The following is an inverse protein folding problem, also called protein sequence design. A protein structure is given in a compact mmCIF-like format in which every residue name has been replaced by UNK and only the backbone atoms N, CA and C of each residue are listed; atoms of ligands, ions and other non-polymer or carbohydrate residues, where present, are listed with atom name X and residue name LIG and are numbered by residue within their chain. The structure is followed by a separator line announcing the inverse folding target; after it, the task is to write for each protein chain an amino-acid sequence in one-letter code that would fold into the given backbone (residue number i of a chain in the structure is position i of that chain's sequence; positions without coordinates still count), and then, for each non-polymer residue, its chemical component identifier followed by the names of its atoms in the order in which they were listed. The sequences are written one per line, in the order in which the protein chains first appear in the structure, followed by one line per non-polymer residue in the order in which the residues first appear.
data_IF_799267718970
#
_entry.id   IF_799267718970
#
_cell.length_a   1.000
_cell.length_b   1.000
_cell.length_c   1.000
_cell.angle_alpha   90.00
_cell.angle_beta   90.00
_cell.angle_gamma   90.00
#
_symmetry.space_group_name_H-M   'P 1'
#
loop_
_entity.id
_entity.type
_entity.pdbx_description
1 polymer ?
#
# COMPACT_ATOMS: atom_id res chain seq x y z
N UNK A 1 -2.54 4.37 -6.55
CA UNK A 1 -2.04 5.25 -7.37
C UNK A 1 -0.66 4.06 -7.89
N UNK A 2 -0.63 3.73 -9.18
CA UNK A 2 0.46 2.45 -9.61
C UNK A 2 2.28 3.00 -9.32
N UNK A 3 2.39 4.34 -8.71
CA UNK A 3 3.72 4.27 -8.54
C UNK A 3 3.90 4.10 -6.80
N UNK A 4 2.92 3.95 -6.37
CA UNK A 4 3.23 3.60 -5.04
C UNK A 4 3.71 1.95 -4.83
N UNK A 5 2.67 1.20 -5.40
CA UNK A 5 3.22 -0.18 -5.28
C UNK A 5 4.76 -0.29 -6.08
N UNK A 6 4.84 -0.03 -7.04
CA UNK A 6 6.03 0.11 -7.67
C UNK A 6 7.28 0.57 -6.67
N UNK A 7 7.10 1.53 -5.60
CA UNK A 7 7.69 2.33 -4.61
C UNK A 7 8.25 1.09 -3.19
N UNK A 8 6.92 0.17 -3.20
CA UNK A 8 6.50 -0.74 -2.49
C UNK A 8 7.28 -2.25 -2.69
N UNK A 9 7.71 -2.24 -4.24
CA UNK A 9 8.40 -3.00 -4.90
C UNK A 9 9.56 -3.16 -5.04
N UNK A 10 10.33 -1.92 -5.05
CA UNK A 10 11.62 -1.65 -4.72
C UNK A 10 12.02 -1.45 -3.38
N UNK A 11 11.43 -1.05 -2.72
CA UNK A 11 11.40 -1.21 -1.16
C UNK A 11 11.82 -2.82 -0.39
N UNK A 12 11.04 -3.74 -1.19
CA UNK A 12 10.98 -4.98 -0.64
C UNK A 12 11.93 -5.33 -1.25
N UNK A 13 12.36 -5.27 -2.21
CA UNK A 13 13.44 -5.86 -3.46
C UNK A 13 13.37 -7.28 -3.77
N UNK A 14 11.86 -7.28 -4.18
CA UNK A 14 11.09 -8.51 -4.43
C UNK A 14 10.30 -8.53 -5.49
N UNK A 15 9.79 -9.91 -6.00
CA UNK A 15 8.42 -9.83 -7.04
C UNK A 15 7.25 -10.01 -6.07
N UNK A 16 6.28 -8.93 -6.33
CA UNK A 16 5.40 -9.01 -5.66
C UNK A 16 3.87 -9.28 -6.58
N UNK A 17 2.98 -9.66 -6.27
CA UNK A 17 2.01 -9.89 -6.76
C UNK A 17 0.47 -8.82 -6.81
N UNK A 18 -0.05 -7.78 -7.62
CA UNK A 18 -0.57 -7.12 -6.91
C UNK A 18 -2.13 -7.40 -7.61
N UNK A 19 -2.74 -6.81 -7.13
CA UNK A 19 -4.04 -7.38 -7.68
C UNK A 19 -4.86 -5.58 -8.13
N UNK A 20 -5.23 -5.13 -9.87
CA UNK A 20 -4.99 -4.07 -9.67
C UNK A 20 -6.82 -3.55 -9.30
N UNK A 21 -7.94 -4.52 -9.34
CA UNK A 21 -9.13 -4.55 -9.38
C UNK A 21 -9.02 -4.00 -7.92
N UNK A 22 -8.41 -5.16 -6.62
CA UNK A 22 -8.64 -5.33 -5.51
C UNK A 22 -7.91 -3.95 -4.63
N UNK A 23 -7.17 -3.19 -5.71
CA UNK A 23 -5.40 -2.97 -4.70
C UNK A 23 -4.93 -3.46 -4.16
N UNK A 24 -4.46 -4.84 -3.84
CA UNK A 24 -4.22 -5.44 -2.88
C UNK A 24 -3.40 -6.37 -3.36
N UNK A 25 -2.04 -6.65 -2.32
CA UNK A 25 -0.89 -7.29 -2.95
C UNK A 25 -0.99 -8.69 -2.52
N UNK A 26 -1.31 -10.11 -2.99
CA UNK A 26 -1.78 -11.44 -3.35
C UNK A 26 -0.98 -12.37 -1.98
N UNK A 27 -1.70 -12.91 -1.10
CA UNK A 27 -0.91 -13.26 -0.20
C UNK A 27 0.35 -12.68 0.36
N UNK A 28 0.76 -10.82 0.36
CA UNK A 28 1.89 -10.45 0.96
C UNK A 28 1.00 -9.29 2.12
N UNK A 29 1.39 -9.76 3.37
CA UNK A 29 0.48 -9.08 4.04
C UNK A 29 1.70 -7.83 4.78
N UNK A 30 2.62 -8.04 4.58
CA UNK A 30 3.94 -6.81 4.77
C UNK A 30 4.19 -6.32 3.83
N UNK A 31 3.61 -6.38 2.05
CA UNK A 31 3.28 -5.20 1.00
C UNK A 31 2.25 -4.37 1.71
N UNK A 32 1.12 -5.61 2.11
CA UNK A 32 -0.28 -4.75 2.03
C UNK A 32 -0.50 -3.54 3.31
N UNK A 33 1.05 -3.90 4.63
CA UNK A 33 1.05 -2.99 5.45
C UNK A 33 1.65 -1.83 4.36
N UNK A 34 2.53 -1.76 4.18
CA UNK A 34 2.95 -0.42 3.17
C UNK A 34 2.32 0.11 2.17
N UNK A 35 0.99 -0.12 2.14
CA UNK A 35 -0.47 0.82 1.18
C UNK A 35 -0.39 1.81 2.40
N UNK A 36 -0.78 1.30 3.78
CA UNK A 36 -1.03 2.07 4.47
C UNK A 36 -0.19 3.53 5.00
N UNK A 37 -0.23 4.00 4.94
CA UNK A 37 0.45 5.38 6.27
C UNK A 37 -0.36 5.79 7.20
N UNK A 38 0.26 5.27 8.07
CA UNK A 38 -0.42 5.97 9.54
C UNK A 38 0.09 7.23 9.47
N UNK A 39 -1.66 8.26 9.37
CA UNK A 39 -1.38 9.78 9.31
C UNK A 39 -0.64 10.00 10.62
N UNK A 40 0.24 11.17 10.93
CA UNK A 40 0.41 11.79 11.88
C UNK A 40 -0.54 12.89 12.48
N UNK A 41 -0.96 12.81 13.74
CA UNK A 41 -1.10 13.67 14.34
C UNK A 41 -0.69 14.80 14.69
N UNK A 42 -2.38 16.01 13.94
CA UNK A 42 -3.21 16.35 14.01
C UNK A 42 -3.71 15.80 12.36
N UNK A 43 -3.24 15.40 11.87
CA UNK A 43 -3.57 15.52 10.01
C UNK A 43 -3.88 14.02 9.57
N UNK A 44 -5.33 14.25 10.21
CA UNK A 44 -5.93 12.74 9.69
C UNK A 44 -6.72 13.22 8.10
N UNK A 45 -7.21 12.46 7.72
CA UNK A 45 -8.46 12.19 7.10
C UNK A 45 -9.44 12.16 7.18
N UNK A 46 -10.40 13.03 6.58
CA UNK A 46 -11.57 12.82 7.35
C UNK A 46 -12.31 11.64 6.69
N UNK A 47 -13.01 10.89 7.76
CA UNK A 47 -13.80 9.67 7.09
C UNK A 47 -14.43 9.81 6.46
N UNK A 48 -14.67 9.29 4.87
CA UNK A 48 -15.40 9.86 4.17
C UNK A 48 -16.63 8.24 3.83
N UNK A 49 -18.16 8.98 4.62
CA UNK A 49 -18.93 7.79 4.36
C UNK A 49 -19.42 7.17 3.28
#
# INVERSE_FOLDING_TARGET
SVCNIANIGYQLGRKLRWDPIREVFIGDVEANQLKGKDYREPYVLPEVQ
#
